data_IF_959939026658
#
_entry.id   IF_959939026658
#
_cell.length_a   1.000
_cell.length_b   1.000
_cell.length_c   1.000
_cell.angle_alpha   90.00
_cell.angle_beta   90.00
_cell.angle_gamma   90.00
#
_symmetry.space_group_name_H-M   'P 1'
#
loop_
_entity.id
_entity.type
_entity.pdbx_description
1 polymer ?
#
# COMPACT_ATOMS: atom_id res chain seq x y z
N UNK A 1 49.69 20.16 18.02
CA UNK A 1 49.64 18.85 19.53
C UNK A 1 47.97 18.36 18.98
N UNK A 2 47.81 17.13 18.48
CA UNK A 2 46.65 16.97 18.92
C UNK A 2 46.09 17.15 20.44
N UNK A 3 44.52 17.46 20.69
CA UNK A 3 43.51 17.69 21.34
C UNK A 3 42.72 16.74 21.92
N UNK A 4 42.56 15.75 22.78
CA UNK A 4 41.42 14.89 23.12
C UNK A 4 40.13 15.52 23.89
N UNK A 5 38.85 15.40 23.01
CA UNK A 5 37.81 16.12 23.57
C UNK A 5 37.19 15.27 24.14
N UNK A 6 36.86 15.06 25.72
CA UNK A 6 35.71 13.73 25.76
C UNK A 6 34.35 14.42 26.14
N UNK A 7 33.60 13.87 25.53
CA UNK A 7 32.22 14.43 25.87
C UNK A 7 31.46 13.01 26.39
N UNK A 8 30.34 13.28 27.00
CA UNK A 8 30.14 12.31 27.86
C UNK A 8 28.16 12.43 26.81
N UNK A 9 28.13 11.17 26.41
CA UNK A 9 26.71 10.27 25.48
C UNK A 9 25.80 9.39 26.02
N UNK A 10 24.52 9.70 26.54
CA UNK A 10 23.90 8.92 26.58
C UNK A 10 23.11 7.83 25.77
N UNK A 11 22.36 6.81 25.89
CA UNK A 11 21.99 5.97 25.39
C UNK A 11 20.41 6.80 25.74
N UNK A 12 19.22 5.65 24.97
CA UNK A 12 17.88 6.43 25.01
C UNK A 12 17.32 6.08 26.02
N UNK A 13 17.54 5.42 26.63
CA UNK A 13 16.73 4.98 27.66
C UNK A 13 17.11 5.58 28.93
N UNK A 14 18.41 6.33 29.13
CA UNK A 14 19.15 7.24 29.86
C UNK A 14 18.80 8.87 30.13
N UNK A 15 18.22 8.82 29.15
CA UNK A 15 17.81 10.35 28.70
C UNK A 15 16.31 11.02 29.27
N UNK A 16 16.31 12.00 29.66
CA UNK A 16 15.13 13.05 30.57
C UNK A 16 13.92 12.49 29.14
N UNK A 17 12.74 13.09 29.65
CA UNK A 17 11.22 13.25 28.89
C UNK A 17 11.44 14.17 27.83
N UNK A 18 12.26 15.26 28.14
CA UNK A 18 12.25 15.99 27.28
C UNK A 18 13.37 15.97 26.22
N UNK A 19 14.57 15.38 26.67
CA UNK A 19 15.31 15.01 25.61
C UNK A 19 15.14 13.64 24.74
N UNK A 20 14.13 12.84 25.44
CA UNK A 20 13.58 11.77 24.29
C UNK A 20 12.63 12.00 23.12
N UNK A 21 11.74 13.55 23.51
CA UNK A 21 11.07 13.90 22.97
C UNK A 21 11.54 14.32 21.36
N UNK A 22 13.11 15.27 21.87
CA UNK A 22 13.61 16.14 20.40
C UNK A 22 14.69 14.58 20.12
N UNK A 23 15.29 13.81 20.55
CA UNK A 23 15.70 12.16 19.84
C UNK A 23 14.36 11.61 19.24
N UNK A 24 12.79 11.53 19.50
CA UNK A 24 11.78 10.84 18.54
C UNK A 24 11.49 11.65 17.74
N UNK A 25 11.81 13.49 17.52
CA UNK A 25 11.65 13.92 16.74
C UNK A 25 12.88 14.12 15.79
N UNK A 26 14.34 13.77 16.29
CA UNK A 26 14.79 13.94 14.86
C UNK A 26 14.73 12.38 13.62
N UNK A 27 14.75 11.37 14.96
CA UNK A 27 14.22 10.06 14.37
C UNK A 27 13.09 10.12 13.27
N UNK A 28 12.50 10.83 13.50
CA UNK A 28 10.82 11.70 12.62
C UNK A 28 11.15 12.08 10.98
N UNK A 29 12.14 12.61 11.19
CA UNK A 29 12.95 13.70 10.37
C UNK A 29 13.42 12.83 9.28
N UNK A 30 14.52 11.58 10.07
CA UNK A 30 14.90 10.52 9.02
C UNK A 30 14.00 10.08 7.88
N UNK A 31 12.59 10.05 8.49
CA UNK A 31 11.67 9.50 7.53
C UNK A 31 11.30 7.61 7.48
N UNK A 32 10.19 7.02 7.24
CA UNK A 32 10.53 5.69 7.34
C UNK A 32 11.31 5.60 5.85
N UNK A 33 12.33 4.48 5.67
CA UNK A 33 13.64 3.59 4.59
C UNK A 33 12.63 3.66 3.79
N UNK A 34 12.99 4.35 2.76
CA UNK A 34 12.79 3.79 1.14
C UNK A 34 12.47 2.45 1.29
N UNK A 35 11.08 2.78 0.32
CA UNK A 35 10.41 0.97 0.40
C UNK A 35 10.09 0.40 1.43
N UNK A 36 9.58 1.36 2.49
CA UNK A 36 8.55 1.15 3.40
C UNK A 36 7.32 0.36 3.36
N UNK A 37 7.09 0.42 1.82
CA UNK A 37 5.72 -0.02 1.67
C UNK A 37 5.48 -1.09 0.68
N UNK A 38 6.59 -1.96 1.01
CA UNK A 38 7.09 -2.88 -0.08
C UNK A 38 5.89 -4.23 0.44
N UNK A 39 6.29 -4.55 1.62
CA UNK A 39 5.71 -5.81 2.06
C UNK A 39 3.70 -5.49 1.46
N UNK A 40 3.50 -4.13 2.15
CA UNK A 40 1.80 -4.23 1.44
C UNK A 40 1.72 -4.24 -0.05
N UNK A 41 2.61 -3.75 -0.53
CA UNK A 41 2.22 -4.44 -2.22
C UNK A 41 2.60 -5.39 -2.39
N UNK A 42 3.37 -6.00 -1.89
CA UNK A 42 4.09 -7.75 -2.24
C UNK A 42 1.93 -8.41 -1.71
N UNK A 43 1.60 -8.06 -0.53
CA UNK A 43 0.56 -8.53 -0.19
C UNK A 43 -1.02 -8.09 -0.72
N UNK A 44 -0.94 -6.75 -1.32
CA UNK A 44 -1.57 -6.21 -1.91
C UNK A 44 -1.78 -7.31 -3.65
N UNK A 45 -0.55 -7.47 -3.76
CA UNK A 45 -0.47 -7.91 -5.40
C UNK A 45 -1.04 -9.66 -5.36
N UNK A 46 -0.77 -10.13 -4.16
CA UNK A 46 -1.32 -11.47 -3.77
C UNK A 46 -2.84 -11.86 -3.64
N UNK A 47 -3.38 -10.61 -3.22
CA UNK A 47 -5.03 -10.19 -3.22
C UNK A 47 -5.23 -10.17 -4.78
N UNK A 48 -4.91 -9.15 -5.03
CA UNK A 48 -5.10 -8.96 -6.65
C UNK A 48 -5.35 -10.19 -7.40
N UNK A 49 -4.16 -11.03 -7.30
CA UNK A 49 -4.40 -12.47 -7.99
C UNK A 49 -5.34 -12.79 -7.67
N UNK A 50 -5.41 -13.49 -6.51
CA UNK A 50 -6.99 -14.15 -5.73
C UNK A 50 -8.06 -13.22 -6.34
N UNK A 51 -8.38 -12.36 -6.45
CA UNK A 51 -9.88 -11.36 -6.89
C UNK A 51 -9.34 -11.60 -8.74
N UNK A 52 -8.46 -12.44 -9.24
CA UNK A 52 -8.38 -12.34 -11.02
C UNK A 52 -8.06 -11.18 -11.61
N UNK A 53 -7.71 -9.98 -10.71
CA UNK A 53 -6.89 -8.54 -11.57
C UNK A 53 -5.09 -9.14 -11.39
N UNK A 54 -5.20 -9.21 -12.90
CA UNK A 54 -3.81 -9.03 -13.25
C UNK A 54 -2.95 -7.35 -13.11
N UNK A 55 -2.05 -7.39 -12.89
CA UNK A 55 -1.54 -5.96 -12.39
C UNK A 55 -0.78 -5.85 -13.66
N UNK A 56 -0.60 -4.53 -14.24
CA UNK A 56 0.00 -4.36 -15.31
C UNK A 56 1.25 -4.10 -14.50
N UNK A 57 2.23 -4.28 -15.42
CA UNK A 57 3.78 -4.05 -14.97
C UNK A 57 4.78 -3.27 -15.90
N UNK A 58 5.57 -1.99 -15.41
CA UNK A 58 6.73 -1.88 -16.29
C UNK A 58 8.31 -1.91 -15.76
N UNK A 59 8.62 -2.53 -16.80
CA UNK A 59 10.14 -2.53 -16.63
C UNK A 59 10.86 -1.29 -16.20
N UNK A 60 11.64 -1.40 -14.91
CA UNK A 60 12.73 -0.51 -14.21
C UNK A 60 13.97 -1.14 -13.88
N UNK A 61 14.81 -0.23 -14.57
CA UNK A 61 16.34 -0.44 -14.81
C UNK A 61 16.84 -0.73 -13.64
N UNK A 62 17.69 -1.57 -12.99
CA UNK A 62 18.55 -1.54 -11.78
C UNK A 62 19.74 -0.57 -12.41
N UNK A 63 20.52 -0.69 -10.68
CA UNK A 63 22.04 0.63 -10.96
C UNK A 63 22.63 -0.67 -11.95
N UNK A 64 22.51 -1.78 -11.57
CA UNK A 64 23.66 -3.04 -11.75
C UNK A 64 22.90 -3.60 -13.53
N UNK A 65 22.65 -2.64 -14.24
CA UNK A 65 22.17 -2.96 -15.72
C UNK A 65 21.08 -3.93 -15.69
N UNK A 66 20.31 -4.84 -15.24
CA UNK A 66 19.45 -6.06 -15.17
C UNK A 66 17.88 -4.70 -14.97
N UNK A 67 16.91 -5.76 -15.30
CA UNK A 67 15.25 -5.28 -15.95
C UNK A 67 14.48 -5.66 -14.70
N UNK A 68 14.17 -4.93 -13.63
CA UNK A 68 13.16 -5.74 -12.62
C UNK A 68 11.62 -5.52 -13.27
N UNK A 69 10.85 -5.89 -13.22
CA UNK A 69 8.90 -5.63 -13.80
C UNK A 69 8.32 -5.16 -12.73
N UNK A 70 7.87 -3.54 -12.11
CA UNK A 70 7.11 -3.01 -11.27
C UNK A 70 5.90 -3.05 -11.48
N UNK A 71 5.12 -3.38 -10.03
CA UNK A 71 3.17 -3.20 -10.60
C UNK A 71 3.13 -2.17 -10.82
N UNK A 72 2.11 -1.87 -11.49
CA UNK A 72 1.39 -0.15 -12.08
C UNK A 72 0.66 -0.05 -10.78
N UNK A 73 1.46 0.08 -9.41
CA UNK A 73 0.76 0.64 -8.32
C UNK A 73 1.02 1.79 -7.63
N UNK A 74 0.35 2.60 -7.36
CA UNK A 74 0.89 3.96 -6.60
C UNK A 74 0.02 4.80 -5.73
N UNK A 75 0.46 5.31 -4.62
CA UNK A 75 -0.03 6.30 -3.94
C UNK A 75 0.39 7.60 -3.74
N UNK A 76 -0.57 8.45 -3.02
CA UNK A 76 0.56 9.80 -3.31
C UNK A 76 0.04 9.56 -1.68
N UNK A 77 0.74 10.97 -0.31
CA UNK A 77 0.81 10.96 0.63
C UNK A 77 -0.38 10.90 1.53
N UNK A 78 -0.45 11.41 2.73
CA UNK A 78 -1.29 11.20 3.55
C UNK A 78 -1.93 12.72 4.14
N UNK A 79 -3.36 12.57 4.45
CA UNK A 79 -3.95 13.86 4.92
C UNK A 79 -3.62 14.96 4.34
N UNK A 80 -3.68 14.73 3.06
CA UNK A 80 -3.68 16.24 1.78
C UNK A 80 -5.09 15.53 1.06
N UNK A 81 -5.79 17.17 0.12
CA UNK A 81 -6.66 16.77 -0.16
C UNK A 81 -5.93 16.34 -1.88
N UNK A 82 -7.09 14.75 -2.34
CA UNK A 82 -6.46 14.08 -3.75
C UNK A 82 -5.41 13.19 -3.08
N UNK A 83 -5.15 12.69 -2.02
CA UNK A 83 -4.58 11.90 -1.32
C UNK A 83 -5.43 10.19 -1.56
N UNK A 84 -4.37 9.03 -1.93
CA UNK A 84 -5.34 8.00 -2.11
C UNK A 84 -4.26 6.94 -3.08
N UNK A 85 -4.73 5.69 -3.42
CA UNK A 85 -4.10 4.99 -4.15
C UNK A 85 -5.01 4.63 -5.14
N UNK A 86 -4.40 4.05 -6.34
CA UNK A 86 -4.33 3.60 -7.60
C UNK A 86 -3.62 2.45 -8.28
N UNK A 87 -4.38 1.72 -9.29
CA UNK A 87 -3.54 0.61 -9.71
C UNK A 87 -3.62 0.74 -11.18
N UNK A 88 -3.03 0.02 -11.87
CA UNK A 88 -3.33 -0.73 -13.42
C UNK A 88 -3.18 -2.15 -13.59
N UNK A 89 -4.55 -2.89 -14.41
CA UNK A 89 -4.14 -4.18 -14.43
C UNK A 89 -5.89 -4.19 -15.37
N UNK A 90 -6.13 -5.73 -15.27
CA UNK A 90 -6.73 -6.39 -15.67
C UNK A 90 -7.73 -7.13 -15.15
N UNK A 91 -8.84 -7.03 -14.58
CA UNK A 91 -9.93 -7.90 -14.21
C UNK A 91 -10.50 -8.98 -14.77
N UNK A 92 -10.13 -9.99 -14.60
CA UNK A 92 -11.28 -11.06 -14.87
C UNK A 92 -11.90 -12.63 -14.62
N UNK A 93 -12.20 -13.02 -14.80
CA UNK A 93 -13.78 -13.94 -13.30
C UNK A 93 -12.18 -15.10 -12.80
N UNK A 94 -12.26 -15.15 -11.88
CA UNK A 94 -10.96 -16.15 -11.22
C UNK A 94 -12.19 -17.00 -9.96
N UNK A 95 -12.27 -18.46 -10.63
CA UNK A 95 -13.17 -19.06 -9.61
C UNK A 95 -12.68 -19.32 -8.13
N UNK A 96 -13.93 -19.15 -7.61
CA UNK A 96 -13.52 -19.36 -6.07
C UNK A 96 -12.90 -18.34 -4.74
N UNK A 97 -12.75 -16.92 -5.88
CA UNK A 97 -11.68 -15.82 -5.48
C UNK A 97 -12.66 -15.41 -3.78
N UNK A 98 -13.79 -15.22 -3.63
CA UNK A 98 -14.64 -15.04 -1.98
C UNK A 98 -14.10 -16.15 -1.18
N UNK A 99 -14.22 -17.38 -1.60
CA UNK A 99 -13.41 -18.61 -0.61
C UNK A 99 -12.22 -18.26 -0.16
N UNK A 100 -11.59 -17.92 -1.45
CA UNK A 100 -9.88 -17.65 -1.11
C UNK A 100 -9.68 -16.91 -0.20
N UNK A 101 -10.25 -15.24 -0.75
CA UNK A 101 -10.02 -14.21 0.38
C UNK A 101 -10.49 -14.53 2.00
N UNK A 102 -11.21 -15.62 2.06
CA UNK A 102 -11.82 -15.65 3.27
C UNK A 102 -10.53 -16.47 3.91
N UNK A 103 -10.08 -17.63 3.26
CA UNK A 103 -8.96 -18.30 3.87
C UNK A 103 -7.67 -17.59 3.85
N UNK A 104 -7.34 -16.36 3.12
CA UNK A 104 -6.17 -15.73 3.05
C UNK A 104 -6.42 -14.62 4.51
N UNK A 105 -7.24 -13.05 4.02
CA UNK A 105 -7.33 -12.91 5.11
C UNK A 105 -8.72 -12.63 6.22
N UNK A 106 -9.05 -14.03 7.22
CA UNK A 106 -10.13 -14.05 7.70
C UNK A 106 -10.30 -13.34 8.59
N UNK A 107 -10.08 -11.87 8.91
CA UNK A 107 -11.11 -11.17 9.59
C UNK A 107 -10.99 -10.04 8.80
N UNK A 108 -10.30 -9.88 7.75
CA UNK A 108 -10.81 -8.92 6.54
C UNK A 108 -12.18 -8.51 6.06
N UNK A 109 -13.55 -8.12 7.00
CA UNK A 109 -14.52 -7.93 6.28
C UNK A 109 -14.85 -7.07 5.24
N UNK A 110 -14.20 -5.93 4.72
CA UNK A 110 -13.65 -5.08 3.70
C UNK A 110 -13.43 -6.03 2.39
N UNK A 111 -12.51 -6.53 2.32
CA UNK A 111 -12.01 -7.50 1.33
C UNK A 111 -12.99 -8.82 1.21
N UNK A 112 -13.75 -8.94 2.12
CA UNK A 112 -15.16 -10.16 2.29
C UNK A 112 -16.05 -9.35 0.97
N UNK A 113 -16.34 -8.01 1.39
CA UNK A 113 -17.20 -7.72 1.00
C UNK A 113 -17.44 -7.30 -0.75
N UNK A 114 -16.22 -6.95 -0.51
CA UNK A 114 -15.63 -6.43 -1.89
C UNK A 114 -15.33 -7.72 -2.92
N UNK A 115 -14.87 -9.12 -2.63
CA UNK A 115 -15.05 -10.25 -3.13
C UNK A 115 -15.95 -10.88 -3.52
N UNK A 116 -17.17 -11.09 -2.61
CA UNK A 116 -18.64 -10.95 -2.76
C UNK A 116 -19.61 -10.32 -3.75
N UNK A 117 -18.99 -8.63 -3.63
CA UNK A 117 -19.74 -8.56 -4.88
C UNK A 117 -19.27 -8.51 -6.46
N UNK A 118 -18.36 -8.35 -5.94
CA UNK A 118 -17.54 -9.00 -7.46
C UNK A 118 -18.11 -10.46 -8.01
N UNK A 119 -17.94 -11.58 -7.27
CA UNK A 119 -18.63 -12.64 -7.12
C UNK A 119 -19.69 -12.65 -7.87
N UNK A 120 -20.45 -12.05 -6.99
CA UNK A 120 -21.74 -11.71 -7.33
C UNK A 120 -22.41 -11.54 -8.58
N UNK A 121 -22.01 -10.03 -9.06
CA UNK A 121 -21.83 -9.61 -10.13
C UNK A 121 -21.18 -10.15 -11.34
N UNK A 122 -20.63 -11.33 -11.48
CA UNK A 122 -20.20 -12.29 -12.23
C UNK A 122 -21.10 -13.23 -12.75
N UNK A 123 -21.61 -13.76 -11.51
CA UNK A 123 -22.29 -14.96 -11.67
C UNK A 123 -24.01 -14.64 -12.68
N UNK A 124 -23.92 -13.44 -12.02
CA UNK A 124 -25.18 -12.79 -12.77
C UNK A 124 -25.17 -12.71 -14.14
N UNK A 125 -23.94 -12.44 -14.52
CA UNK A 125 -23.45 -12.35 -16.09
C UNK A 125 -22.58 -13.29 -16.38
N UNK A 126 -23.26 -14.65 -16.16
CA UNK A 126 -22.42 -16.01 -16.72
C UNK A 126 -20.87 -15.94 -15.78
N UNK A 127 -20.05 -15.13 -15.61
CA UNK A 127 -18.77 -15.52 -15.34
C UNK A 127 -18.04 -14.58 -16.62
N UNK A 128 -18.68 -13.39 -17.64
CA UNK A 128 -18.04 -13.39 -18.83
C UNK A 128 -17.33 -11.75 -18.37
N UNK A 129 -17.58 -11.39 -17.35
CA UNK A 129 -17.03 -9.56 -16.99
C UNK A 129 -15.57 -9.79 -17.04
N UNK A 130 -15.31 -8.73 -17.89
CA UNK A 130 -14.01 -8.19 -17.75
C UNK A 130 -13.62 -6.88 -17.14
N UNK A 131 -12.67 -6.22 -16.71
CA UNK A 131 -12.55 -4.89 -16.40
C UNK A 131 -11.18 -4.49 -16.97
N UNK A 132 -11.09 -3.68 -18.04
CA UNK A 132 -9.33 -3.00 -18.04
C UNK A 132 -9.27 -1.88 -17.20
N UNK A 133 -8.48 -2.00 -15.99
CA UNK A 133 -8.06 -1.00 -15.53
C UNK A 133 -7.04 0.05 -15.51
N UNK A 134 -6.96 1.33 -15.65
CA UNK A 134 -5.93 2.28 -16.44
C UNK A 134 -6.16 3.61 -15.67
N UNK A 135 -4.86 4.01 -15.19
CA UNK A 135 -4.49 5.05 -14.36
C UNK A 135 -4.87 6.66 -15.02
N UNK A 136 -5.14 7.65 -14.71
CA UNK A 136 -5.07 8.92 -15.56
C UNK A 136 -5.00 9.94 -15.02
N UNK A 137 -4.27 11.03 -15.04
CA UNK A 137 -4.00 12.30 -14.30
C UNK A 137 -2.81 12.11 -13.53
N UNK A 138 -2.56 13.03 -12.78
CA UNK A 138 -0.91 13.40 -11.30
C UNK A 138 -1.39 13.02 -10.32
N UNK A 139 -2.50 12.86 -9.97
CA UNK A 139 -2.83 12.44 -8.88
C UNK A 139 -3.10 10.76 -8.55
N UNK A 140 -2.83 10.64 -7.59
CA UNK A 140 -3.00 8.54 -7.44
C UNK A 140 -4.07 8.80 -6.42
N UNK A 141 -5.40 8.49 -6.83
CA UNK A 141 -6.57 8.51 -6.07
C UNK A 141 -7.51 7.55 -6.93
N UNK A 142 -8.71 6.83 -6.49
CA UNK A 142 -9.29 6.02 -6.51
C UNK A 142 -10.18 6.26 -7.73
N UNK A 143 -10.13 7.84 -8.03
CA UNK A 143 -11.61 8.35 -8.62
C UNK A 143 -10.33 8.94 -9.71
N UNK A 144 -8.97 8.95 -9.93
CA UNK A 144 -8.56 8.63 -11.43
C UNK A 144 -7.89 7.62 -11.79
N UNK A 145 -8.95 6.46 -11.90
CA UNK A 145 -8.86 5.37 -12.67
C UNK A 145 -10.30 5.64 -13.69
N UNK A 146 -10.23 5.09 -14.38
CA UNK A 146 -11.03 4.58 -15.22
C UNK A 146 -10.85 2.74 -15.12
N UNK A 147 -12.33 2.62 -15.44
CA UNK A 147 -12.37 1.36 -15.70
C UNK A 147 -13.38 1.08 -16.58
N UNK A 148 -12.99 0.54 -17.42
CA UNK A 148 -13.84 -0.22 -18.82
C UNK A 148 -14.05 -1.76 -18.56
N UNK A 149 -15.70 -1.69 -18.16
CA UNK A 149 -16.18 -2.96 -18.23
C UNK A 149 -16.42 -3.16 -19.51
N UNK A 150 -16.40 -4.64 -19.67
CA UNK A 150 -16.98 -5.65 -20.95
C UNK A 150 -17.29 -6.81 -20.15
N UNK A 151 -18.23 -7.35 -21.49
CA UNK A 151 -18.76 -8.93 -21.67
C UNK A 151 -18.23 -9.63 -22.97
N UNK A 152 -17.28 -10.82 -22.29
CA UNK A 152 -17.08 -11.91 -23.31
C UNK A 152 -17.90 -12.86 -23.28
N UNK A 153 -19.27 -12.41 -24.47
CA UNK A 153 -19.87 -13.26 -24.62
C UNK A 153 -20.18 -13.64 -26.13
N UNK A 154 -20.16 -15.16 -26.26
CA UNK A 154 -20.03 -15.75 -27.51
C UNK A 154 -21.48 -15.44 -28.28
N UNK A 155 -22.52 -14.83 -27.77
CA UNK A 155 -23.78 -14.02 -28.24
C UNK A 155 -23.92 -12.91 -28.28
N UNK A 156 -22.81 -12.24 -28.02
CA UNK A 156 -22.85 -10.93 -27.81
C UNK A 156 -23.46 -9.84 -27.14
N UNK A 157 -24.04 -10.88 -25.97
CA UNK A 157 -24.82 -9.82 -25.09
C UNK A 157 -24.14 -8.91 -24.04
N UNK A 158 -24.69 -7.95 -23.80
CA UNK A 158 -24.47 -6.62 -22.99
C UNK A 158 -24.20 -7.08 -21.61
N UNK A 159 -23.53 -6.51 -21.09
CA UNK A 159 -23.21 -6.88 -19.38
C UNK A 159 -24.57 -5.84 -18.58
N UNK A 160 -25.11 -6.35 -17.80
CA UNK A 160 -26.62 -6.26 -17.21
C UNK A 160 -25.99 -4.65 -16.54
N UNK A 161 -27.21 -3.94 -16.72
CA UNK A 161 -27.25 -2.46 -16.40
C UNK A 161 -26.30 -1.67 -14.93
N UNK A 162 -26.00 -2.62 -14.34
CA UNK A 162 -25.90 -2.24 -13.06
C UNK A 162 -24.22 -3.07 -13.05
N UNK A 163 -23.68 -4.21 -14.16
CA UNK A 163 -22.56 -4.49 -13.60
C UNK A 163 -21.49 -3.19 -13.57
N UNK A 164 -21.67 -2.31 -14.81
CA UNK A 164 -19.85 -1.53 -14.76
C UNK A 164 -19.97 -0.86 -12.98
N UNK A 165 -21.18 -0.27 -12.88
CA UNK A 165 -21.06 0.59 -11.64
C UNK A 165 -20.57 -0.40 -10.10
N UNK A 166 -21.33 -2.15 -10.07
CA UNK A 166 -20.68 -2.69 -8.91
C UNK A 166 -18.99 -2.70 -9.47
N UNK A 167 -18.91 -3.12 -10.33
CA UNK A 167 -17.63 -3.48 -10.59
C UNK A 167 -16.33 -2.73 -10.28
N UNK A 168 -17.06 -1.08 -10.97
CA UNK A 168 -16.20 0.52 -10.49
C UNK A 168 -15.76 0.20 -9.17
N UNK A 169 -17.24 0.36 -8.78
CA UNK A 169 -17.02 0.87 -7.15
C UNK A 169 -16.64 -0.38 -6.37
N UNK A 170 -16.17 -1.72 -6.60
CA UNK A 170 -15.55 -2.61 -6.21
C UNK A 170 -13.88 -2.51 -6.14
N UNK A 171 -13.52 -1.98 -7.55
CA UNK A 171 -12.20 -1.99 -7.86
C UNK A 171 -11.68 -0.47 -6.92
N UNK A 172 -12.67 0.33 -6.81
CA UNK A 172 -12.14 1.82 -6.08
C UNK A 172 -12.69 1.20 -4.91
N UNK A 173 -13.06 0.39 -4.17
CA UNK A 173 -12.91 0.37 -2.60
C UNK A 173 -11.39 -1.03 -2.52
N UNK A 174 -11.38 -1.56 -3.70
CA UNK A 174 -10.21 -2.15 -3.35
C UNK A 174 -9.01 -1.34 -3.35
N UNK A 175 -8.59 -0.09 -4.24
CA UNK A 175 -8.20 1.13 -4.06
C UNK A 175 -7.60 1.72 -2.84
N UNK A 176 -8.90 1.98 -2.13
CA UNK A 176 -9.51 2.79 -0.76
C UNK A 176 -8.90 1.50 0.35
N UNK A 177 -8.94 0.20 0.02
CA UNK A 177 -8.14 -0.76 0.63
C UNK A 177 -6.65 -0.26 1.41
N UNK A 178 -6.07 -1.08 -0.11
CA UNK A 178 -4.61 -0.48 -0.01
C UNK A 178 -4.45 0.96 0.31
N UNK A 179 -4.93 1.43 -0.02
CA UNK A 179 -4.67 3.28 0.84
C UNK A 179 -4.37 2.91 2.63
N UNK A 180 -5.89 2.21 3.07
CA UNK A 180 -5.77 2.50 4.39
C UNK A 180 -4.79 1.60 4.78
N UNK A 181 -4.41 0.67 4.50
CA UNK A 181 -3.06 -0.57 4.77
C UNK A 181 -1.99 0.48 4.81
N UNK A 182 -1.37 1.06 3.64
CA UNK A 182 -0.56 2.15 3.55
C UNK A 182 -0.58 2.95 4.72
N UNK A 183 -1.38 3.88 4.85
CA UNK A 183 -1.44 4.32 5.93
C UNK A 183 -1.07 4.11 7.28
N UNK A 184 -1.85 2.84 7.53
CA UNK A 184 -1.69 2.05 9.39
C UNK A 184 -0.10 1.61 9.29
N UNK A 185 0.19 1.25 7.86
CA UNK A 185 2.10 0.91 8.21
C UNK A 185 2.59 2.57 8.27
N UNK A 186 2.17 3.44 7.75
CA UNK A 186 3.14 4.39 7.77
C UNK A 186 2.57 4.81 9.38
N UNK A 187 1.58 5.04 9.84
CA UNK A 187 1.09 5.08 11.03
C UNK A 187 1.84 4.66 12.38
N UNK A 188 2.15 3.37 11.75
CA UNK A 188 2.85 2.06 13.01
C UNK A 188 4.58 2.55 13.01
N UNK A 189 5.35 2.88 12.11
CA UNK A 189 5.93 3.02 11.40
C UNK A 189 6.82 4.21 12.03
N UNK A 190 5.59 5.40 12.25
CA UNK A 190 6.05 6.54 12.62
C UNK A 190 5.57 6.83 14.43
N UNK A 191 5.17 6.24 15.02
CA UNK A 191 4.76 6.01 16.15
C UNK A 191 5.96 5.97 16.90
N UNK A 192 5.59 6.62 18.53
CA UNK A 192 6.73 6.25 19.37
C UNK A 192 7.53 5.41 20.00
N UNK A 193 6.66 4.55 20.22
CA UNK A 193 7.01 2.96 20.25
C UNK A 193 8.12 2.22 19.31
N UNK A 194 7.62 2.43 17.76
CA UNK A 194 8.31 1.69 16.67
C UNK A 194 10.01 2.67 16.01
N UNK A 195 10.11 4.19 16.69
CA UNK A 195 10.81 5.23 16.79
C UNK A 195 11.80 4.87 17.86
N UNK A 196 11.46 4.62 18.87
CA UNK A 196 12.03 4.54 19.82
C UNK A 196 12.43 3.26 20.38
N UNK A 197 11.90 1.83 19.68
CA UNK A 197 12.71 0.43 19.32
C UNK A 197 13.84 1.21 18.08
N UNK A 198 13.58 1.50 16.62
CA UNK A 198 14.80 1.72 16.35
C UNK A 198 15.71 2.76 16.45
N UNK A 199 15.61 3.49 17.37
CA UNK A 199 16.56 4.49 18.07
C UNK A 199 17.80 3.34 19.02
N UNK A 200 16.91 2.10 19.51
CA UNK A 200 17.99 1.44 20.34
C UNK A 200 18.37 0.15 20.02
N UNK A 201 17.27 -0.23 18.73
CA UNK A 201 18.02 -1.15 18.03
C UNK A 201 19.39 -0.47 17.22
N UNK A 202 19.16 0.66 17.06
CA UNK A 202 20.14 0.99 16.23
C UNK A 202 21.47 1.33 16.94
N UNK A 203 21.69 1.72 18.27
CA UNK A 203 22.72 1.94 19.31
C UNK A 203 22.63 3.28 19.35
N UNK A 204 21.89 4.17 18.97
CA UNK A 204 22.23 6.09 18.56
C UNK A 204 22.55 6.47 20.24
N UNK A 205 23.35 7.69 19.75
CA UNK A 205 23.80 7.78 21.27
C UNK A 205 23.93 9.36 20.80
N UNK A 206 23.39 9.86 22.33
CA UNK A 206 22.74 11.28 22.51
C UNK A 206 23.35 12.12 23.31
N UNK A 207 23.96 13.22 23.16
CA UNK A 207 23.81 14.14 24.30
C UNK A 207 23.07 14.77 25.32
N UNK A 208 22.97 14.94 26.44
CA UNK A 208 22.06 15.07 27.50
C UNK A 208 21.21 15.57 27.17
N UNK A 209 21.33 16.63 26.01
CA UNK A 209 19.34 17.62 25.62
C UNK A 209 19.22 16.87 24.67
N UNK A 210 19.59 15.53 24.62
CA UNK A 210 18.63 15.00 23.13
C UNK A 210 19.12 15.00 21.99
N UNK A 211 20.23 15.73 21.23
CA UNK A 211 20.67 16.14 20.13
C UNK A 211 21.28 14.54 19.57
N UNK A 212 21.17 14.18 18.50
CA UNK A 212 22.35 13.20 17.99
C UNK A 212 23.69 13.22 18.38
N UNK A 213 24.61 12.40 18.78
CA UNK A 213 25.57 12.43 18.70
C UNK A 213 26.53 11.53 17.71
N UNK A 214 27.22 12.14 16.71
CA UNK A 214 27.74 11.09 16.06
C UNK A 214 27.49 11.63 14.20
#
# INVERSE_FOLDING_TARGET
MPEVICTTVYQFPELSDVAKDKARSWYRELGPHDDWWDAVYEDFERICEILGIHLKTTPVRLMGGATRQKPCIWFSGFWSQGDGASLEGYLSHAKGAAARIRAYAPKDASLHSIADRLQTIQRRNFYQLAAEISHRGRYYHEYTMSVDVTRDSPTWQPPTADAEEIMVEAIRDLARWLYRQLQSEYDHLTSDESIEEGIIVNEYTFTEGGRRFG
#
